data_IF_246796238032
#
_entry.id   IF_246796238032
#
_cell.length_a   1.000
_cell.length_b   1.000
_cell.length_c   1.000
_cell.angle_alpha   90.00
_cell.angle_beta   90.00
_cell.angle_gamma   90.00
#
_symmetry.space_group_name_H-M   'P 1'
#
loop_
_entity.id
_entity.type
_entity.pdbx_description
1 polymer ?
#
# COMPACT_ATOMS: atom_id res chain seq x y z
N UNK A 1 17.36 3.13 16.45
CA UNK A 1 16.14 3.00 16.55
C UNK A 1 15.47 3.56 15.36
N UNK A 2 15.61 3.36 14.11
CA UNK A 2 15.41 3.99 13.21
C UNK A 2 13.78 3.78 12.53
N UNK A 3 12.78 4.85 12.42
CA UNK A 3 11.14 4.86 11.78
C UNK A 3 11.78 4.90 10.31
N UNK A 4 10.77 3.94 10.21
CA UNK A 4 10.83 3.58 8.50
C UNK A 4 10.23 4.31 8.11
N UNK A 5 9.87 5.27 7.52
CA UNK A 5 8.75 5.55 7.00
C UNK A 5 8.05 4.96 5.49
N UNK A 6 7.32 4.06 5.82
CA UNK A 6 6.75 3.36 4.39
C UNK A 6 6.72 3.83 3.11
N UNK A 7 6.80 5.27 3.01
CA UNK A 7 6.92 6.18 1.87
C UNK A 7 8.56 5.70 0.82
N UNK A 8 8.98 5.09 1.59
CA UNK A 8 10.42 4.55 1.42
C UNK A 8 10.70 3.54 0.17
N UNK A 9 9.74 2.68 0.21
CA UNK A 9 9.68 2.01 -0.98
C UNK A 9 8.58 2.59 -2.01
N UNK A 10 7.79 4.04 -1.60
CA UNK A 10 7.31 4.94 -3.30
C UNK A 10 8.44 5.62 -3.70
N UNK A 11 9.74 5.49 -3.41
CA UNK A 11 10.43 6.79 -3.57
C UNK A 11 11.01 6.92 -4.92
N UNK A 12 10.77 6.18 -6.01
CA UNK A 12 10.38 6.22 -7.52
C UNK A 12 9.21 6.72 -7.83
N UNK A 13 8.22 6.46 -7.11
CA UNK A 13 6.96 7.08 -7.75
C UNK A 13 5.95 8.16 -6.28
N UNK A 14 6.05 9.21 -6.69
CA UNK A 14 5.37 10.83 -5.96
C UNK A 14 4.33 10.10 -4.94
N UNK A 15 5.07 9.83 -3.62
CA UNK A 15 4.27 9.28 -2.83
C UNK A 15 2.84 10.08 -2.01
N UNK A 16 2.48 11.48 -2.41
CA UNK A 16 1.59 11.76 -2.23
C UNK A 16 0.82 12.35 -3.41
N UNK A 17 1.41 11.70 -4.65
CA UNK A 17 0.63 11.68 -5.78
C UNK A 17 -0.33 10.34 -6.26
N UNK A 18 -0.25 10.22 -7.21
CA UNK A 18 -1.14 9.00 -8.07
C UNK A 18 -0.73 7.58 -7.29
N UNK A 19 -0.20 7.35 -6.66
CA UNK A 19 0.50 5.98 -6.41
C UNK A 19 -0.89 5.86 -5.05
N UNK A 20 -0.52 6.71 -4.04
CA UNK A 20 -1.30 6.66 -2.72
C UNK A 20 -2.67 7.36 -3.46
N UNK A 21 -2.98 8.14 -3.65
CA UNK A 21 -4.26 8.11 -4.05
C UNK A 21 -5.21 7.23 -4.85
N UNK A 22 -4.44 6.35 -5.70
CA UNK A 22 -5.30 4.84 -6.06
C UNK A 22 -5.04 3.68 -5.48
N UNK A 23 -4.34 3.83 -4.66
CA UNK A 23 -4.31 2.62 -3.59
C UNK A 23 -3.07 2.48 -3.56
N UNK A 24 -2.40 1.72 -4.36
CA UNK A 24 -0.87 1.95 -4.26
C UNK A 24 -0.21 0.20 -3.40
N UNK A 25 -0.15 -0.97 -4.59
CA UNK A 25 -0.10 -1.87 -3.69
C UNK A 25 1.45 -2.25 -3.47
N UNK A 26 1.72 -3.34 -2.54
CA UNK A 26 3.21 -3.27 -2.28
C UNK A 26 3.38 -4.29 -1.34
N UNK A 27 5.10 -4.87 -0.97
CA UNK A 27 5.14 -6.27 -0.43
C UNK A 27 4.15 -6.02 1.64
N UNK A 28 3.74 -5.02 1.86
CA UNK A 28 3.69 -4.82 3.25
C UNK A 28 1.35 -4.87 3.27
N UNK A 29 1.58 -4.92 1.80
CA UNK A 29 -0.17 -4.92 2.27
C UNK A 29 -0.78 -5.74 2.79
N UNK A 30 -0.10 -7.06 3.20
CA UNK A 30 -0.95 -8.06 3.75
C UNK A 30 -0.64 -7.72 4.91
N UNK A 31 -0.02 -6.83 5.40
CA UNK A 31 0.32 -6.69 6.77
C UNK A 31 -1.04 -5.37 7.71
N UNK A 32 -0.63 -4.43 6.35
CA UNK A 32 -0.86 -3.51 6.93
C UNK A 32 -1.83 -2.34 6.12
N UNK A 33 -2.22 -3.16 5.19
CA UNK A 33 -3.48 -2.74 3.96
C UNK A 33 -2.67 -1.73 2.93
N UNK A 34 -3.35 -0.88 1.91
CA UNK A 34 -3.01 -0.50 0.82
C UNK A 34 -2.49 1.12 1.32
N UNK A 35 -1.73 1.40 0.68
CA UNK A 35 -1.34 2.89 0.63
C UNK A 35 -2.25 3.94 0.73
N UNK A 36 -3.25 4.10 -0.02
CA UNK A 36 -4.86 5.18 1.02
C UNK A 36 -4.96 4.92 1.97
N UNK A 37 -4.77 3.30 2.59
CA UNK A 37 -5.16 3.52 3.81
C UNK A 37 -4.47 3.68 4.96
N UNK A 38 -3.41 3.90 4.72
CA UNK A 38 -2.27 4.51 5.48
C UNK A 38 -2.28 6.42 5.39
N UNK A 39 -3.30 7.19 4.43
CA UNK A 39 -3.29 8.71 4.65
C UNK A 39 -4.23 8.44 5.92
N UNK A 40 -3.68 9.72 6.57
CA UNK A 40 -4.68 10.49 7.75
C UNK A 40 -4.85 11.95 7.30
N UNK A 41 -4.55 12.34 6.53
CA UNK A 41 -4.98 13.46 6.49
C UNK A 41 -3.68 14.30 4.85
N UNK A 42 -4.83 15.12 3.65
CA UNK A 42 -4.40 15.64 2.75
C UNK A 42 -4.36 17.19 2.85
N UNK A 43 -2.83 17.67 2.52
CA UNK A 43 -2.66 19.35 2.26
C UNK A 43 -3.16 19.27 0.66
N UNK A 44 -4.38 20.16 0.21
CA UNK A 44 -4.79 20.21 -1.05
C UNK A 44 -5.29 21.91 -1.60
N UNK A 45 -5.45 21.97 -2.86
CA UNK A 45 -5.49 23.41 -3.30
C UNK A 45 -6.77 22.82 -4.07
N UNK A 46 -8.42 23.47 -4.06
CA UNK A 46 -9.34 23.13 -4.56
C UNK A 46 -9.16 23.75 -6.04
N UNK A 47 -9.99 22.95 -7.13
CA UNK A 47 -10.35 23.96 -8.26
C UNK A 47 -10.65 25.23 -8.26
N UNK A 48 -11.17 25.57 -7.13
CA UNK A 48 -11.75 27.31 -6.42
C UNK A 48 -10.49 27.37 -6.49
N UNK A 49 -9.49 27.53 -5.91
CA UNK A 49 -8.18 28.05 -6.01
C UNK A 49 -8.21 27.96 -3.82
N UNK A 50 -8.83 27.42 -3.60
CA UNK A 50 -9.47 27.04 -1.55
C UNK A 50 -8.59 26.07 -1.18
N UNK A 51 -7.12 26.77 -0.18
CA UNK A 51 -6.16 25.42 0.57
C UNK A 51 -7.06 25.25 1.74
N UNK A 52 -7.03 23.42 1.48
CA UNK A 52 -7.87 23.19 2.47
C UNK A 52 -7.02 21.90 3.44
N UNK A 53 -6.97 21.77 4.54
CA UNK A 53 -6.48 20.32 5.20
C UNK A 53 -7.91 19.23 5.25
N UNK A 54 -7.90 18.17 4.75
CA UNK A 54 -9.07 17.33 4.73
C UNK A 54 -8.75 16.11 5.36
N UNK A 55 -9.57 15.85 6.01
CA UNK A 55 -9.51 14.60 6.81
C UNK A 55 -10.92 13.45 6.85
N UNK A 56 -10.73 12.75 7.39
CA UNK A 56 -11.82 11.35 7.28
C UNK A 56 -12.91 12.48 8.82
N UNK A 57 -12.68 13.55 8.96
CA UNK A 57 -14.07 14.00 9.69
C UNK A 57 -14.06 15.42 9.43
N UNK A 58 -13.05 15.99 8.48
CA UNK A 58 -13.34 17.54 7.67
C UNK A 58 -12.85 17.33 6.47
N UNK A 59 -14.41 17.57 6.06
CA UNK A 59 -14.57 17.07 3.88
C UNK A 59 -14.32 15.80 3.85
N UNK A 60 -14.97 15.27 4.20
CA UNK A 60 -14.52 13.50 4.68
C UNK A 60 -15.18 13.22 3.60
N UNK A 61 -16.28 13.62 2.58
CA UNK A 61 -16.17 13.09 0.82
C UNK A 61 -14.68 13.46 0.03
N UNK A 62 -14.36 14.86 0.37
CA UNK A 62 -13.11 14.92 -0.25
C UNK A 62 -12.14 14.15 0.24
N UNK A 63 -11.79 13.67 1.45
CA UNK A 63 -10.66 12.77 1.76
C UNK A 63 -11.05 11.50 1.15
N UNK A 64 -12.48 10.73 1.07
CA UNK A 64 -12.72 9.49 0.78
C UNK A 64 -12.20 9.60 -0.95
N UNK A 65 -12.39 10.78 -1.45
CA UNK A 65 -12.07 10.89 -3.51
C UNK A 65 -10.91 10.65 -3.25
N UNK A 66 -9.96 11.55 -2.37
CA UNK A 66 -8.59 11.66 -2.82
C UNK A 66 -7.93 9.59 -1.74
N UNK A 67 -8.38 8.85 -1.37
CA UNK A 67 -8.08 7.76 -0.95
C UNK A 67 -8.72 6.70 -1.28
N UNK A 68 -8.50 6.45 -2.51
CA UNK A 68 -8.67 5.32 -3.61
C UNK A 68 -9.35 5.60 -4.63
N UNK A 69 -9.17 6.96 -5.43
CA UNK A 69 -9.88 7.82 -6.39
C UNK A 69 -8.54 7.69 -7.21
N UNK A 70 -8.97 8.32 -8.02
CA UNK A 70 -7.28 8.50 -9.48
C UNK A 70 -6.99 10.26 -8.77
N UNK A 71 -5.53 9.75 -8.99
CA UNK A 71 -4.65 11.43 -8.60
C UNK A 71 -5.02 12.34 -9.63
N UNK A 72 -5.31 13.88 -9.11
CA UNK A 72 -5.41 15.28 -9.69
C UNK A 72 -6.65 15.25 -10.52
N UNK A 73 -7.65 14.52 -9.89
CA UNK A 73 -9.21 14.35 -10.42
C UNK A 73 -10.04 15.90 -9.16
N UNK A 74 -9.73 15.65 -8.68
CA UNK A 74 -10.70 16.11 -7.25
C UNK A 74 -10.30 17.46 -6.62
N UNK A 75 -8.59 17.52 -6.24
CA UNK A 75 -7.65 18.83 -6.01
C UNK A 75 -6.22 18.82 -6.20
N UNK A 76 -5.71 19.22 -6.44
CA UNK A 76 -4.01 19.84 -6.13
C UNK A 76 -3.58 19.12 -4.77
N UNK A 77 -3.10 18.02 -4.89
CA UNK A 77 -1.92 17.70 -3.21
C UNK A 77 -1.20 18.47 -3.13
N UNK A 78 -0.61 19.04 -1.84
CA UNK A 78 0.31 19.61 -1.72
C UNK A 78 1.43 18.48 -0.52
N UNK A 79 0.64 18.45 -0.02
CA UNK A 79 1.02 17.09 1.07
C UNK A 79 0.27 16.20 1.82
N UNK A 80 0.33 14.80 2.29
CA UNK A 80 -0.06 14.37 3.28
C UNK A 80 0.78 13.98 4.20
N UNK A 81 -0.16 13.60 5.51
CA UNK A 81 -0.05 13.25 6.86
C UNK A 81 -0.45 11.04 6.76
N UNK A 82 0.90 10.81 7.42
CA UNK A 82 0.49 9.35 7.27
C UNK A 82 1.23 8.43 8.58
N UNK A 83 0.70 7.19 8.49
CA UNK A 83 1.19 6.31 9.39
C UNK A 83 2.21 5.75 9.20
N UNK A 84 2.52 5.67 10.70
CA UNK A 84 3.95 5.42 10.30
C UNK A 84 4.49 3.82 11.19
N UNK A 85 5.42 2.59 10.81
CA UNK A 85 5.22 1.45 11.84
C UNK A 85 6.67 1.35 12.74
N UNK A 86 6.46 0.61 13.42
CA UNK A 86 7.67 0.26 14.01
C UNK A 86 9.07 -0.89 13.35
N UNK A 87 10.30 -0.76 12.93
CA UNK A 87 10.80 -1.08 12.10
C UNK A 87 11.15 -2.65 12.79
N UNK A 88 11.19 -3.81 11.79
CA UNK A 88 11.77 -5.20 12.57
C UNK A 88 12.20 -5.98 11.34
N UNK A 89 12.97 -6.38 11.45
CA UNK A 89 13.63 -8.08 10.81
C UNK A 89 12.71 -8.58 9.37
N UNK A 90 12.97 -8.47 8.11
CA UNK A 90 11.96 -8.44 7.31
C UNK A 90 12.45 -9.85 6.68
N UNK A 91 12.03 -11.69 6.52
CA UNK A 91 12.08 -12.19 5.27
C UNK A 91 11.96 -12.32 4.41
N UNK A 92 12.54 -12.72 3.54
CA UNK A 92 12.29 -12.53 1.85
C UNK A 92 12.64 -13.50 1.49
N UNK A 93 11.66 -14.15 0.45
CA UNK A 93 12.23 -15.59 -0.72
C UNK A 93 12.14 -15.38 -1.86
N UNK A 94 12.93 -15.99 -2.88
CA UNK A 94 12.97 -15.16 -3.97
C UNK A 94 12.85 -16.70 -4.29
N UNK A 95 11.02 -17.52 -5.16
CA UNK A 95 11.09 -18.30 -5.85
C UNK A 95 10.67 -17.99 -7.43
N UNK A 96 11.90 -19.17 -7.85
CA UNK A 96 11.80 -19.15 -9.72
C UNK A 96 11.62 -21.01 -9.91
N UNK A 97 11.11 -21.03 -10.85
CA UNK A 97 11.04 -22.18 -11.66
C UNK A 97 11.24 -22.12 -13.81
N UNK A 98 11.79 -22.79 -14.53
CA UNK A 98 12.11 -23.10 -15.91
C UNK A 98 10.92 -23.53 -16.58
N UNK A 99 10.35 -22.28 -17.35
CA UNK A 99 9.39 -22.59 -18.56
C UNK A 99 9.93 -23.51 -19.83
N UNK A 100 10.48 -24.79 -19.71
CA UNK A 100 10.92 -25.81 -20.82
C UNK A 100 9.86 -25.80 -21.70
N UNK A 101 8.69 -25.79 -21.94
CA UNK A 101 7.29 -26.05 -22.70
C UNK A 101 7.18 -26.87 -22.29
N UNK A 102 5.52 -26.89 -21.20
CA UNK A 102 4.98 -28.27 -21.16
C UNK A 102 3.51 -27.49 -20.13
N UNK A 103 2.87 -28.58 -20.05
CA UNK A 103 1.77 -28.60 -19.15
C UNK A 103 2.23 -28.31 -17.95
N UNK A 104 2.64 -29.28 -17.59
CA UNK A 104 3.46 -28.82 -15.88
C UNK A 104 3.82 -27.65 -15.86
N UNK A 105 4.30 -26.72 -16.61
CA UNK A 105 4.51 -25.29 -15.85
C UNK A 105 3.22 -24.40 -15.57
N UNK A 106 1.95 -24.63 -16.80
CA UNK A 106 0.96 -24.22 -16.27
C UNK A 106 0.14 -24.81 -14.84
N UNK A 107 0.00 -25.93 -15.11
CA UNK A 107 0.08 -26.87 -13.56
C UNK A 107 0.55 -26.71 -12.38
N UNK A 108 1.77 -26.04 -12.13
CA UNK A 108 2.65 -25.59 -11.71
C UNK A 108 2.16 -24.53 -11.19
N UNK A 109 2.12 -23.59 -11.83
CA UNK A 109 1.31 -21.59 -11.84
C UNK A 109 -0.27 -21.96 -11.34
N UNK A 110 -1.26 -22.94 -11.44
CA UNK A 110 -2.31 -22.68 -11.08
C UNK A 110 -2.41 -23.37 -10.05
N UNK A 111 -1.87 -24.21 -9.69
CA UNK A 111 -1.23 -24.79 -7.97
C UNK A 111 -0.63 -23.93 -7.14
N UNK A 112 0.41 -23.15 -7.63
CA UNK A 112 0.99 -21.66 -6.80
C UNK A 112 -0.32 -20.72 -6.61
N UNK A 113 -1.09 -20.20 -7.67
CA UNK A 113 -1.70 -19.50 -7.21
C UNK A 113 -3.49 -19.68 -6.45
N UNK A 114 -3.46 -21.32 -6.11
CA UNK A 114 -4.83 -21.72 -5.31
C UNK A 114 -3.68 -21.67 -3.70
N UNK A 115 -3.20 -22.23 -4.03
CA UNK A 115 -2.23 -22.27 -2.80
C UNK A 115 -1.71 -20.68 -1.86
N UNK A 116 -1.62 -19.74 -2.96
CA UNK A 116 -1.44 -18.32 -1.94
C UNK A 116 -2.34 -17.78 -0.72
N UNK A 117 -3.60 -18.29 -0.85
CA UNK A 117 -4.23 -17.58 -0.01
C UNK A 117 -4.16 -18.85 1.40
N UNK A 118 -3.45 -19.97 1.23
CA UNK A 118 -3.27 -20.67 2.45
C UNK A 118 -1.46 -20.57 3.25
N UNK A 119 -0.90 -19.40 2.35
CA UNK A 119 0.79 -19.14 3.05
C UNK A 119 0.21 -17.79 3.89
N UNK A 120 -0.80 -17.25 4.42
CA UNK A 120 -1.26 -16.99 5.74
C UNK A 120 -1.36 -17.23 6.46
N UNK A 121 -2.25 -18.86 6.36
CA UNK A 121 -2.42 -19.70 7.46
C UNK A 121 -1.16 -20.16 8.10
N UNK A 122 0.25 -20.07 7.04
CA UNK A 122 1.38 -21.07 8.15
C UNK A 122 1.55 -19.86 9.03
N UNK A 123 1.47 -20.78 10.49
CA UNK A 123 1.55 -19.70 11.84
C UNK A 123 2.84 -18.64 11.88
N UNK A 124 4.37 -19.59 11.02
CA UNK A 124 5.56 -18.56 10.54
C UNK A 124 5.71 -17.21 10.07
N UNK A 125 4.21 -16.66 9.32
CA UNK A 125 4.07 -15.84 8.57
C UNK A 125 2.98 -14.88 9.34
N UNK A 126 2.46 -15.17 10.46
CA UNK A 126 1.92 -13.91 11.11
C UNK A 126 2.95 -12.76 12.15
N UNK A 127 3.09 -11.51 11.28
CA UNK A 127 3.84 -10.96 11.40
C UNK A 127 3.59 -10.40 13.13
N UNK A 128 2.54 -10.47 13.24
CA UNK A 128 1.87 -9.10 14.25
C UNK A 128 1.72 -9.73 15.57
N UNK A 129 2.10 -10.92 15.81
CA UNK A 129 1.55 -11.56 16.87
C UNK A 129 3.22 -11.66 17.98
N UNK A 130 4.09 -10.94 17.80
CA UNK A 130 5.12 -10.77 18.61
C UNK A 130 5.24 -9.04 19.52
N UNK A 131 4.32 -8.18 19.12
CA UNK A 131 4.55 -6.80 20.17
C UNK A 131 3.20 -6.24 20.45
N UNK A 132 2.53 -7.33 21.43
CA UNK A 132 1.27 -7.04 22.12
C UNK A 132 2.62 -6.33 23.71
#
# INVERSE_FOLDING_TARGET
MGIEPWAVYALEFGSAGGFTQSGGHGPLMGAYGVSDDQALEWEVVTATGQHLIVSPTHHADLYWALSGGEGGNFAVVLSMKIRVYNNGPVAGVAFSFKNDISTAYWTAVGTWLQNLLVLDTIKSYHILDNYS
#
